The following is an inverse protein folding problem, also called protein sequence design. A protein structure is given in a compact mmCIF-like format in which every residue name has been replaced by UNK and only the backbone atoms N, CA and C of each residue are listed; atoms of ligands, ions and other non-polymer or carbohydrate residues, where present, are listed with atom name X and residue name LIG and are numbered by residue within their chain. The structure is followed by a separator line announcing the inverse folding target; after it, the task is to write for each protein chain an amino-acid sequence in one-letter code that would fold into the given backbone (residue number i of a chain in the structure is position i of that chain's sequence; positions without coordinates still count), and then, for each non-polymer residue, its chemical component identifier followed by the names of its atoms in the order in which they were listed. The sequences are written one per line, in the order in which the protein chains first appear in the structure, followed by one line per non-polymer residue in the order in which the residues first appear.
data_IF_848076458846
#
_entry.id   IF_848076458846
#
_cell.length_a   1.000
_cell.length_b   1.000
_cell.length_c   1.000
_cell.angle_alpha   90.00
_cell.angle_beta   90.00
_cell.angle_gamma   90.00
#
_symmetry.space_group_name_H-M   'P 1'
#
loop_
_entity.id
_entity.type
_entity.pdbx_description
1 polymer ?
#
# COMPACT_ATOMS: atom_id res chain seq x y z
N UNK A 1 -18.86 -6.53 -8.38
CA UNK A 1 -17.88 -5.67 -7.60
C UNK A 1 -16.61 -6.31 -7.50
N UNK A 2 -15.53 -5.10 -7.91
CA UNK A 2 -13.96 -5.70 -7.77
C UNK A 2 -13.88 -5.83 -5.75
N UNK A 3 -13.02 -7.31 -5.89
CA UNK A 3 -13.46 -8.21 -4.72
C UNK A 3 -12.16 -6.95 -3.69
N UNK A 4 -12.27 -5.87 -3.45
CA UNK A 4 -11.56 -4.99 -2.48
C UNK A 4 -11.59 -5.31 -1.17
N UNK A 5 -10.82 -5.75 -0.51
CA UNK A 5 -10.50 -6.14 0.96
C UNK A 5 -10.29 -4.41 1.74
N UNK A 6 -10.58 -4.52 2.68
CA UNK A 6 -10.70 -2.98 3.73
C UNK A 6 -9.01 -2.75 4.25
N UNK A 7 -8.64 -1.90 3.89
CA UNK A 7 -7.24 -1.76 4.15
C UNK A 7 -6.42 -2.68 5.67
N UNK A 8 -6.95 -2.35 6.87
CA UNK A 8 -7.06 -3.16 7.44
C UNK A 8 -6.51 -4.58 7.59
N UNK A 9 -7.08 -5.32 6.38
CA UNK A 9 -6.52 -7.33 6.37
C UNK A 9 -5.76 -7.15 4.95
N UNK A 10 -4.87 -5.90 4.84
CA UNK A 10 -3.72 -6.07 3.57
C UNK A 10 -2.58 -6.82 4.49
N UNK A 11 -1.74 -7.26 3.45
CA UNK A 11 -0.64 -7.60 3.95
C UNK A 11 0.74 -6.62 4.32
N UNK A 12 1.13 -6.87 5.47
CA UNK A 12 1.94 -5.72 6.08
C UNK A 12 3.38 -6.42 6.50
N UNK A 13 3.21 -7.26 5.18
CA UNK A 13 5.02 -7.95 5.22
C UNK A 13 5.61 -7.08 3.91
N UNK A 14 5.52 -6.02 3.70
CA UNK A 14 6.13 -5.63 2.55
C UNK A 14 5.58 -6.04 1.22
N UNK A 15 4.50 -6.62 0.89
CA UNK A 15 4.09 -7.23 -0.18
C UNK A 15 3.52 -6.24 -1.19
N UNK A 16 3.71 -5.92 -2.47
CA UNK A 16 3.16 -4.94 -3.45
C UNK A 16 1.35 -5.48 -3.19
N UNK A 17 0.66 -4.64 -3.27
CA UNK A 17 -0.82 -4.76 -3.17
C UNK A 17 -1.75 -3.06 -3.81
N UNK A 18 -2.42 -3.74 -4.74
CA UNK A 18 -3.55 -2.59 -5.05
C UNK A 18 -4.47 -1.85 -3.94
N UNK A 19 -3.81 -0.66 -4.06
CA UNK A 19 -4.76 -0.09 -3.34
C UNK A 19 -5.64 0.92 -3.72
N UNK A 20 -7.10 1.41 -2.98
CA UNK A 20 -7.71 2.17 -3.34
C UNK A 20 -7.63 3.72 -2.55
N UNK A 21 -7.57 4.59 -2.84
CA UNK A 21 -7.51 5.67 -1.96
C UNK A 21 -8.00 7.16 -2.63
N UNK A 22 -8.90 7.51 -1.98
CA UNK A 22 -9.34 9.08 -1.98
C UNK A 22 -8.51 10.10 -1.59
N UNK A 23 -7.88 10.91 -2.90
CA UNK A 23 -6.66 11.99 -2.62
C UNK A 23 -8.17 13.43 -2.08
N UNK A 24 -7.37 14.49 -1.92
CA UNK A 24 -7.64 15.66 -0.97
C UNK A 24 -9.37 16.14 -2.14
N UNK A 25 -9.10 16.15 -2.83
CA UNK A 25 -9.82 16.05 -3.81
C UNK A 25 -11.42 15.61 -4.21
N UNK A 26 -11.24 14.74 -3.72
CA UNK A 26 -12.23 13.24 -3.43
C UNK A 26 -12.67 12.58 -4.69
N UNK A 27 -11.36 12.46 -5.04
CA UNK A 27 -11.06 11.94 -6.44
C UNK A 27 -10.70 10.27 -6.04
N UNK A 28 -11.02 9.14 -6.35
CA UNK A 28 -11.14 7.81 -5.74
C UNK A 28 -9.58 7.63 -7.06
N UNK A 29 -8.36 6.90 -6.54
CA UNK A 29 -6.86 6.69 -7.56
C UNK A 29 -7.04 5.10 -6.76
N UNK A 30 -6.20 4.26 -8.28
CA UNK A 30 -5.75 3.42 -7.73
C UNK A 30 -4.57 3.14 -8.23
N UNK A 31 -3.72 3.24 -6.84
CA UNK A 31 -2.49 2.51 -7.05
C UNK A 31 -1.81 1.61 -6.62
N UNK A 32 -0.22 0.93 -6.80
CA UNK A 32 0.16 -0.25 -6.18
C UNK A 32 0.74 0.29 -5.12
N UNK A 33 0.69 0.18 -4.10
CA UNK A 33 1.30 0.58 -2.64
C UNK A 33 2.02 -0.80 -1.78
N UNK A 34 3.03 -0.67 -1.05
CA UNK A 34 3.74 -1.08 -0.31
C UNK A 34 3.48 -0.88 1.17
N UNK A 35 2.97 -1.91 2.19
CA UNK A 35 3.34 -1.78 3.49
C UNK A 35 4.65 -1.19 4.43
N UNK A 36 5.50 -0.19 5.05
CA UNK A 36 6.71 -0.16 5.27
C UNK A 36 6.18 -0.34 7.05
N UNK A 37 6.56 -1.05 7.49
CA UNK A 37 6.37 -1.26 9.50
C UNK A 37 7.84 -0.50 9.51
N UNK A 38 7.76 -0.08 11.14
CA UNK A 38 8.72 0.62 11.68
C UNK A 38 9.76 -0.38 11.79
N UNK A 39 9.41 -1.69 12.08
CA UNK A 39 10.44 -2.93 12.18
C UNK A 39 11.07 -3.36 10.95
N UNK A 40 10.65 -2.91 9.81
CA UNK A 40 11.00 -3.65 8.33
C UNK A 40 11.93 -1.73 8.16
N UNK A 41 11.95 -0.85 8.99
CA UNK A 41 12.54 0.34 8.42
C UNK A 41 13.65 0.36 9.30
N UNK A 42 13.71 -0.16 10.61
CA UNK A 42 14.56 -0.02 11.52
C UNK A 42 15.75 -1.14 10.97
N UNK A 43 15.07 -2.19 10.69
CA UNK A 43 15.58 -3.21 10.12
C UNK A 43 16.88 -2.92 8.43
N UNK A 44 16.22 -1.82 7.73
CA UNK A 44 17.17 -1.10 6.65
C UNK A 44 17.80 0.03 7.44
N UNK A 45 18.45 -0.49 8.48
CA UNK A 45 19.32 0.68 9.36
C UNK A 45 19.15 2.41 8.92
N UNK A 46 17.32 2.51 8.88
CA UNK A 46 16.68 3.87 8.99
C UNK A 46 16.67 4.43 10.33
N UNK A 47 16.28 5.42 10.94
CA UNK A 47 15.24 5.51 12.01
C UNK A 47 13.56 5.02 11.68
N UNK A 48 13.49 4.09 12.56
CA UNK A 48 12.33 3.49 12.59
C UNK A 48 11.44 4.56 12.70
N UNK A 49 10.96 5.63 11.87
CA UNK A 49 10.28 6.64 12.11
C UNK A 49 8.53 6.08 12.17
N UNK A 50 7.68 6.76 13.03
CA UNK A 50 6.19 6.71 13.11
C UNK A 50 5.62 7.62 12.03
N UNK A 51 6.40 8.56 11.43
CA UNK A 51 5.90 9.03 10.51
C UNK A 51 6.46 8.49 9.11
N UNK A 52 7.18 7.58 8.73
CA UNK A 52 7.37 6.17 7.48
C UNK A 52 6.92 4.90 7.66
N UNK A 53 6.03 4.83 9.09
CA UNK A 53 5.26 3.80 8.96
C UNK A 53 3.75 3.96 8.30
N UNK A 54 3.44 3.26 7.28
CA UNK A 54 2.59 3.55 6.46
C UNK A 54 2.29 2.37 5.31
N UNK A 55 1.55 3.37 4.46
CA UNK A 55 1.15 2.90 2.76
C UNK A 55 1.88 3.33 2.00
N UNK A 56 3.42 3.36 1.23
CA UNK A 56 3.91 3.87 0.03
C UNK A 56 3.45 3.06 -1.12
N UNK A 57 3.18 4.52 -1.85
CA UNK A 57 2.62 4.16 -3.19
C UNK A 57 3.80 4.82 -4.28
N UNK A 58 4.22 4.21 -5.56
CA UNK A 58 4.72 5.11 -6.31
C UNK A 58 3.77 6.61 -6.92
N UNK A 59 3.69 7.21 -7.13
CA UNK A 59 2.97 8.62 -7.67
C UNK A 59 3.80 8.98 -8.97
N UNK A 60 5.38 8.65 -8.97
CA UNK A 60 5.54 8.84 -10.16
C UNK A 60 6.79 7.44 -10.71
N UNK A 61 7.14 7.18 -11.90
CA UNK A 61 8.50 6.19 -12.13
C UNK A 61 9.42 6.01 -11.16
N UNK A 62 9.77 7.32 -9.93
CA UNK A 62 11.05 7.12 -9.29
C UNK A 62 10.17 7.62 -7.98
N UNK A 63 9.43 8.35 -7.36
CA UNK A 63 8.73 9.06 -6.41
C UNK A 63 7.46 7.68 -5.73
N UNK A 64 8.20 7.53 -4.49
CA UNK A 64 6.88 7.24 -4.22
C UNK A 64 6.33 8.39 -2.45
N UNK A 65 5.39 8.26 -1.91
CA UNK A 65 4.92 8.94 -1.35
C UNK A 65 3.75 8.13 -0.49
N UNK A 66 3.71 8.54 0.33
CA UNK A 66 3.15 8.13 1.92
C UNK A 66 1.71 8.14 1.61
N UNK A 67 0.67 7.32 1.59
CA UNK A 67 -1.05 7.72 1.22
C UNK A 67 -1.87 6.77 2.10
N UNK A 68 -3.37 7.28 2.05
CA UNK A 68 -3.84 6.46 3.06
C UNK A 68 -4.92 6.13 2.43
N UNK A 69 -4.83 5.15 1.74
CA UNK A 69 -5.78 3.88 1.26
C UNK A 69 -6.75 3.80 2.17
N UNK A 70 -8.10 3.27 1.51
CA UNK A 70 -8.87 3.16 2.78
C UNK A 70 -9.46 1.38 2.06
N UNK A 71 -9.10 1.02 1.11
CA UNK A 71 -9.14 0.13 0.66
C UNK A 71 -7.98 -0.91 -0.34
N UNK A 72 -8.06 -2.30 -0.07
CA UNK A 72 -6.98 -2.61 -1.10
C UNK A 72 -7.54 -4.40 -1.82
N UNK A 73 -6.97 -4.29 -3.20
CA UNK A 73 -6.63 -5.65 -3.88
C UNK A 73 -5.29 -6.26 -3.88
N UNK A 74 -5.42 -7.80 -3.95
CA UNK A 74 -4.10 -8.35 -4.52
C UNK A 74 -3.96 -7.84 -5.64
N UNK A 75 -2.66 -7.68 -5.75
CA UNK A 75 -1.82 -7.64 -7.30
C UNK A 75 -2.60 -9.28 -7.98
N UNK A 76 -2.83 -9.59 -9.07
CA UNK A 76 -3.19 -11.15 -9.50
C UNK A 76 -1.43 -11.06 -9.88
N UNK A 77 -1.37 -12.47 -8.96
CA UNK A 77 -0.19 -13.63 -9.12
C UNK A 77 -1.03 -14.67 -8.86
N UNK A 78 -2.18 -14.46 -9.04
CA UNK A 78 -3.50 -15.64 -8.46
C UNK A 78 -4.89 -15.35 -9.86
N UNK A 79 -4.38 -15.31 -11.44
CA UNK A 79 -5.65 -16.22 -12.75
C UNK A 79 -4.87 -17.73 -11.56
N UNK A 80 -5.98 -18.57 -11.74
CA UNK A 80 -5.97 -20.10 -11.41
C UNK A 80 -5.94 -20.29 -10.03
N UNK A 81 -6.87 -20.62 -9.60
CA UNK A 81 -7.77 -21.75 -9.74
C UNK A 81 -8.63 -22.81 -9.00
N UNK A 82 -9.69 -22.96 -9.29
CA UNK A 82 -11.04 -23.68 -8.42
C UNK A 82 -12.34 -23.06 -7.77
#
# INVERSE_FOLDING_TARGET
MPNTSPIATAPKNGSKVRVFWTDADGQENESIAQYRSADMLKALGGEGDANDVGWWAYVDSSTQKKIQPHSWAPLASDEEDE
#
